data_IF_232099273706
#
_entry.id   IF_232099273706
#
_cell.length_a   1.000
_cell.length_b   1.000
_cell.length_c   1.000
_cell.angle_alpha   90.00
_cell.angle_beta   90.00
_cell.angle_gamma   90.00
#
_symmetry.space_group_name_H-M   'P 1'
#
loop_
_entity.id
_entity.type
_entity.pdbx_description
1 polymer ?
#
# COMPACT_ATOMS: atom_id res chain seq x y z
N UNK A 1 -33.01 12.73 -1.21
CA UNK A 1 -31.91 13.10 -0.11
C UNK A 1 -31.02 12.09 0.64
N UNK A 2 -30.77 11.04 0.55
CA UNK A 2 -30.19 10.29 1.53
C UNK A 2 -29.55 11.20 2.35
N UNK A 3 -29.44 11.69 3.58
CA UNK A 3 -28.48 11.91 4.08
C UNK A 3 -26.89 11.69 4.24
N UNK A 4 -25.62 12.43 4.13
CA UNK A 4 -24.98 12.27 4.03
C UNK A 4 -24.35 11.19 5.88
N UNK A 5 -24.04 10.36 6.03
CA UNK A 5 -24.10 9.75 6.93
C UNK A 5 -23.06 9.63 7.98
N UNK A 6 -22.03 10.50 7.21
CA UNK A 6 -20.95 10.76 8.00
C UNK A 6 -20.04 12.20 7.32
N UNK A 7 -20.10 13.01 8.64
CA UNK A 7 -19.09 14.72 8.49
C UNK A 7 -17.74 14.29 7.96
N UNK A 8 -17.33 14.38 6.69
CA UNK A 8 -15.91 14.38 5.75
C UNK A 8 -15.25 15.08 7.06
N UNK A 9 -13.71 14.30 7.38
CA UNK A 9 -13.16 15.50 7.72
C UNK A 9 -11.99 16.00 6.59
N UNK A 10 -11.83 16.97 6.52
CA UNK A 10 -10.70 17.78 5.79
C UNK A 10 -9.29 18.40 5.84
N UNK A 11 -8.06 18.07 5.79
CA UNK A 11 -7.24 18.68 5.70
C UNK A 11 -6.63 19.43 4.28
N UNK A 12 -6.24 21.00 4.33
CA UNK A 12 -5.60 21.56 3.52
C UNK A 12 -4.18 21.75 3.93
N UNK A 13 -3.06 21.55 2.48
CA UNK A 13 -2.20 21.99 2.75
C UNK A 13 -1.52 22.85 1.35
N UNK A 14 -0.71 24.16 1.76
CA UNK A 14 -0.18 24.72 0.58
C UNK A 14 0.96 23.64 -0.05
N UNK A 15 1.17 23.64 -1.07
CA UNK A 15 2.60 22.49 -1.58
C UNK A 15 3.61 24.06 -2.23
N UNK A 16 3.06 25.16 -2.07
CA UNK A 16 3.54 26.18 -3.11
C UNK A 16 3.29 27.30 -4.06
N UNK A 17 1.81 27.42 -3.20
CA UNK A 17 0.92 28.37 -3.79
C UNK A 17 1.44 30.49 -3.71
N UNK A 18 0.57 30.99 -4.96
CA UNK A 18 0.86 32.51 -4.77
C UNK A 18 -0.27 32.86 -3.51
N UNK A 19 -1.10 31.86 -3.16
CA UNK A 19 -1.90 32.19 -1.92
C UNK A 19 -3.04 32.44 -2.05
N UNK A 20 -3.36 32.77 -3.72
CA UNK A 20 -5.19 32.74 -4.16
C UNK A 20 -5.55 32.46 -4.21
N UNK A 21 -5.23 30.73 -4.24
CA UNK A 21 -6.17 29.75 -3.86
C UNK A 21 -6.50 28.96 -2.44
N UNK A 22 -5.33 29.80 -1.76
CA UNK A 22 -5.88 29.93 -0.11
C UNK A 22 -6.55 30.28 0.45
N UNK A 23 -6.42 31.62 0.07
CA UNK A 23 -7.21 32.24 0.54
C UNK A 23 -8.74 32.46 0.15
N UNK A 24 -9.11 31.57 -1.14
CA UNK A 24 -10.28 31.26 -1.39
C UNK A 24 -10.97 29.93 -0.34
N UNK A 25 -9.98 28.87 -0.73
CA UNK A 25 -10.13 27.87 0.35
C UNK A 25 -10.97 28.20 1.42
N UNK A 26 -10.11 29.25 2.64
CA UNK A 26 -10.07 29.81 3.74
C UNK A 26 -11.54 30.34 3.96
N UNK A 27 -11.72 31.34 2.54
CA UNK A 27 -13.05 32.04 2.05
C UNK A 27 -13.96 30.90 2.34
N UNK A 28 -14.02 29.85 2.09
CA UNK A 28 -15.26 28.57 2.03
C UNK A 28 -15.40 28.41 3.29
N UNK A 29 -14.88 28.94 4.02
CA UNK A 29 -15.04 28.20 5.51
C UNK A 29 -15.76 29.44 6.59
N UNK A 30 -15.96 30.69 5.62
CA UNK A 30 -16.60 31.99 6.38
C UNK A 30 -18.21 31.72 6.12
N UNK A 31 -18.93 32.51 7.09
CA UNK A 31 -19.87 32.59 7.10
C UNK A 31 -20.93 32.44 5.64
N UNK A 32 -20.51 33.06 5.21
CA UNK A 32 -20.67 33.07 3.95
C UNK A 32 -21.06 32.16 2.52
N UNK A 33 -19.67 31.48 2.47
CA UNK A 33 -19.43 30.24 2.08
C UNK A 33 -20.56 29.15 2.69
N UNK A 34 -20.38 28.87 4.07
CA UNK A 34 -20.47 28.26 4.87
C UNK A 34 -20.32 26.45 4.50
N UNK A 35 -19.15 26.45 3.66
CA UNK A 35 -18.75 24.70 3.67
C UNK A 35 -19.02 24.01 4.39
N UNK A 36 -18.95 23.85 5.80
CA UNK A 36 -19.98 23.33 7.27
C UNK A 36 -21.18 22.91 7.16
N UNK A 37 -21.91 23.98 6.19
CA UNK A 37 -23.31 23.13 6.16
C UNK A 37 -22.91 21.72 5.84
N UNK A 38 -21.93 21.24 4.77
CA UNK A 38 -22.26 20.10 3.98
C UNK A 38 -21.72 19.01 4.78
N UNK A 39 -21.36 19.65 6.30
CA UNK A 39 -21.26 18.22 7.27
C UNK A 39 -19.11 18.80 7.36
N UNK A 40 -18.81 19.08 6.89
CA UNK A 40 -17.02 19.19 6.51
C UNK A 40 -16.55 19.38 7.66
N UNK A 41 -15.70 19.25 8.39
CA UNK A 41 -14.99 19.48 9.64
C UNK A 41 -13.40 19.50 8.90
N UNK A 42 -13.16 20.85 9.12
CA UNK A 42 -11.87 21.07 8.78
C UNK A 42 -10.58 20.75 10.02
N UNK A 43 -9.43 20.09 9.90
CA UNK A 43 -9.00 19.54 10.95
C UNK A 43 -6.85 20.02 10.41
N UNK A 44 -6.36 19.89 11.52
CA UNK A 44 -4.76 19.86 11.21
C UNK A 44 -4.52 18.43 11.38
N UNK A 45 -5.20 17.60 11.68
CA UNK A 45 -4.56 16.36 12.09
C UNK A 45 -5.34 15.40 10.87
N UNK A 46 -3.57 14.84 10.30
CA UNK A 46 -3.58 13.62 9.05
C UNK A 46 -4.39 12.44 8.90
N UNK A 47 -4.17 12.07 10.29
CA UNK A 47 -4.76 10.81 11.02
C UNK A 47 -6.02 10.99 11.19
N UNK A 48 -7.22 11.97 10.86
CA UNK A 48 -8.70 12.17 11.07
C UNK A 48 -8.50 12.44 9.79
N UNK A 49 -7.95 12.80 8.95
CA UNK A 49 -8.61 13.55 7.48
C UNK A 49 -9.39 12.61 6.68
N UNK A 50 -10.27 12.73 6.36
CA UNK A 50 -11.03 11.52 5.14
C UNK A 50 -10.55 12.44 3.05
N UNK A 51 -10.31 13.71 3.50
CA UNK A 51 -10.23 14.55 2.46
C UNK A 51 -9.32 15.36 2.62
N UNK A 52 -8.40 15.17 1.28
CA UNK A 52 -6.94 15.83 1.54
C UNK A 52 -6.78 17.28 0.25
N UNK A 53 -6.81 18.26 0.63
CA UNK A 53 -7.40 19.41 -0.26
C UNK A 53 -5.99 20.21 -0.17
N UNK A 54 -5.52 20.10 -1.88
CA UNK A 54 -4.22 20.60 -1.82
C UNK A 54 -4.26 21.83 -2.96
N UNK A 55 -3.54 22.58 -2.47
CA UNK A 55 -3.57 24.01 -3.48
C UNK A 55 -1.82 24.26 -3.86
N UNK A 56 -1.61 25.07 -4.78
CA UNK A 56 -0.22 25.61 -5.37
C UNK A 56 0.35 24.63 -5.85
N UNK A 57 1.67 25.30 -6.96
CA UNK A 57 2.39 23.59 -7.63
C UNK A 57 3.00 22.96 -6.21
N UNK A 58 4.18 21.56 -7.03
CA UNK A 58 4.68 20.74 -6.09
C UNK A 58 6.20 21.46 -6.29
N UNK A 59 6.78 21.69 -5.67
CA UNK A 59 8.00 22.23 -5.74
C UNK A 59 8.57 20.70 -4.71
N UNK A 60 10.25 20.53 -4.90
CA UNK A 60 10.71 19.82 -4.29
C UNK A 60 11.09 19.20 -2.55
N UNK A 61 10.88 20.49 -2.12
CA UNK A 61 11.15 20.56 -0.57
C UNK A 61 9.03 19.91 -0.36
N UNK A 62 8.17 20.42 -0.67
CA UNK A 62 6.55 20.03 -0.39
C UNK A 62 6.33 18.84 -1.32
N UNK A 63 7.38 17.75 -2.22
CA UNK A 63 6.75 16.83 -2.33
C UNK A 63 7.11 16.02 -1.39
N UNK A 64 7.82 15.79 -0.30
CA UNK A 64 8.17 14.80 0.67
C UNK A 64 7.13 14.89 1.68
N UNK A 65 6.38 16.10 2.01
CA UNK A 65 5.47 16.27 2.78
C UNK A 65 3.84 16.08 2.89
N UNK A 66 3.93 16.55 1.33
CA UNK A 66 2.32 15.70 0.23
C UNK A 66 2.20 14.16 0.51
N UNK A 67 3.46 13.75 0.14
CA UNK A 67 3.57 12.19 0.77
C UNK A 67 3.51 11.16 1.72
N UNK A 68 3.81 12.36 2.73
CA UNK A 68 3.68 12.52 4.42
C UNK A 68 2.59 12.41 4.90
N UNK A 69 1.58 13.19 4.44
CA UNK A 69 0.74 13.94 4.94
C UNK A 69 -0.36 12.36 4.39
N UNK A 70 -0.30 12.15 2.97
CA UNK A 70 -0.71 11.58 2.12
C UNK A 70 -1.20 9.91 3.00
N UNK A 71 0.07 9.68 3.02
CA UNK A 71 0.27 8.27 3.49
C UNK A 71 -0.35 7.97 5.18
N UNK A 72 -0.53 9.54 6.17
CA UNK A 72 -1.08 8.98 7.12
C UNK A 72 -2.47 9.30 7.18
N UNK A 73 -3.40 9.49 6.06
CA UNK A 73 -4.79 9.91 6.10
C UNK A 73 -5.27 7.87 6.04
N UNK A 74 -6.03 7.79 6.42
CA UNK A 74 -6.89 6.35 6.88
C UNK A 74 -7.43 6.32 5.29
N UNK A 75 -7.62 4.86 4.96
CA UNK A 75 -8.25 4.39 3.78
C UNK A 75 -9.60 4.25 4.71
N UNK A 76 -10.98 4.87 3.43
CA UNK A 76 -10.66 5.54 2.00
C UNK A 76 -10.47 6.92 2.44
N UNK A 77 -9.86 6.97 1.35
CA UNK A 77 -9.30 8.80 1.33
C UNK A 77 -9.65 9.27 0.22
N UNK A 78 -9.76 10.50 0.14
CA UNK A 78 -10.07 11.16 -1.40
C UNK A 78 -8.89 12.66 -1.14
N UNK A 79 -8.02 13.04 -2.40
CA UNK A 79 -7.39 14.30 -2.87
C UNK A 79 -7.79 14.31 -3.73
N UNK A 80 -8.14 16.24 -3.61
CA UNK A 80 -8.69 17.31 -4.23
C UNK A 80 -7.69 18.08 -4.40
N UNK A 81 -7.26 18.29 -5.86
CA UNK A 81 -6.44 19.22 -6.07
C UNK A 81 -6.87 20.58 -6.74
N UNK A 82 -6.73 21.72 -5.98
CA UNK A 82 -7.47 23.49 -6.03
C UNK A 82 -6.73 23.91 -7.01
N UNK A 83 -6.75 24.70 -7.78
CA UNK A 83 -6.42 25.55 -8.76
C UNK A 83 -5.28 24.53 -9.85
N UNK A 84 -5.15 25.90 -11.02
CA UNK A 84 -3.86 25.54 -12.21
C UNK A 84 -2.66 24.64 -11.83
N UNK A 85 -2.09 25.49 -10.85
CA UNK A 85 -1.02 25.25 -10.05
C UNK A 85 -1.00 23.62 -9.55
N UNK A 86 -1.83 23.72 -8.73
CA UNK A 86 -2.15 22.11 -8.22
C UNK A 86 -2.18 21.06 -8.82
N UNK A 87 -3.13 21.63 -9.80
CA UNK A 87 -3.39 21.01 -11.86
C UNK A 87 -2.35 20.03 -12.46
N UNK A 88 -1.24 20.94 -12.24
CA UNK A 88 -0.71 21.36 -13.93
C UNK A 88 1.25 21.92 -13.15
N UNK A 89 0.99 22.65 -12.07
CA UNK A 89 2.40 23.28 -12.03
C UNK A 89 1.96 24.97 -12.20
N UNK A 90 0.91 24.79 -13.47
CA UNK A 90 0.23 26.14 -13.91
C UNK A 90 1.08 27.20 -14.45
N UNK A 91 1.52 27.91 -13.89
CA UNK A 91 2.26 29.38 -14.44
C UNK A 91 3.64 29.09 -14.38
N UNK A 92 4.07 28.13 -13.00
CA UNK A 92 5.11 27.87 -12.12
C UNK A 92 5.80 26.59 -13.33
N UNK A 93 5.01 26.20 -13.99
CA UNK A 93 5.27 24.47 -14.31
C UNK A 93 6.59 24.32 -15.24
N UNK A 94 7.27 25.74 -15.77
CA UNK A 94 8.98 25.47 -16.11
C UNK A 94 9.72 25.84 -14.82
N UNK A 95 9.57 26.02 -13.62
CA UNK A 95 10.55 26.68 -12.94
C UNK A 95 11.20 25.46 -12.40
N UNK A 96 12.83 26.04 -12.22
CA UNK A 96 13.61 24.78 -11.97
C UNK A 96 13.30 23.87 -10.51
N UNK A 97 12.59 24.51 -9.51
CA UNK A 97 12.00 23.44 -8.36
C UNK A 97 10.75 23.11 -8.42
N UNK A 98 9.95 22.94 -9.31
CA UNK A 98 8.73 22.78 -9.49
C UNK A 98 8.84 21.39 -10.43
N UNK A 99 7.98 20.76 -9.66
CA UNK A 99 7.91 19.04 -10.49
C UNK A 99 6.47 18.93 -11.27
N UNK A 100 5.99 19.66 -11.16
CA UNK A 100 4.85 19.96 -11.73
C UNK A 100 2.81 20.04 -10.86
N UNK A 101 2.19 19.01 -10.71
CA UNK A 101 1.01 19.06 -10.48
C UNK A 101 0.99 18.18 -9.37
N UNK A 102 -0.12 18.06 -8.61
CA UNK A 102 0.01 16.88 -7.23
C UNK A 102 -0.09 15.56 -7.61
N UNK A 103 -0.88 15.14 -8.98
CA UNK A 103 -0.69 14.06 -9.49
C UNK A 103 0.67 13.73 -9.60
N UNK A 104 1.68 14.54 -9.53
CA UNK A 104 3.02 14.06 -10.31
C UNK A 104 3.75 13.09 -9.01
N UNK A 105 2.88 13.14 -7.46
CA UNK A 105 3.33 12.93 -6.26
C UNK A 105 2.27 11.92 -5.63
N UNK A 106 1.18 11.64 -5.77
CA UNK A 106 0.15 11.30 -5.32
C UNK A 106 -1.08 10.84 -6.05
N UNK A 107 -1.81 9.88 -6.09
CA UNK A 107 -3.15 10.14 -7.06
C UNK A 107 -3.75 11.33 -6.24
N UNK A 108 -4.47 11.87 -7.65
CA UNK A 108 -5.77 12.69 -7.71
C UNK A 108 -7.21 12.12 -7.53
N UNK A 109 -8.09 12.57 -7.06
CA UNK A 109 -9.39 11.66 -7.12
C UNK A 109 -10.55 13.08 -7.77
N UNK A 110 -10.16 14.31 -7.65
CA UNK A 110 -10.93 15.68 -7.88
C UNK A 110 -9.54 16.53 -8.20
N UNK A 111 -10.46 17.24 -9.68
CA UNK A 111 -9.35 18.79 -9.80
C UNK A 111 -10.54 19.66 -9.59
N UNK A 112 -10.04 21.14 -9.04
CA UNK A 112 -11.04 22.31 -9.19
C UNK A 112 -10.11 23.20 -10.06
N UNK A 113 -11.12 23.69 -11.05
CA UNK A 113 -10.03 24.39 -11.59
C UNK A 113 -10.29 25.94 -11.53
N UNK A 114 -9.14 26.98 -11.76
CA UNK A 114 -9.15 27.94 -11.66
C UNK A 114 -8.08 29.03 -11.36
N UNK A 115 -7.52 29.91 -11.29
CA UNK A 115 -6.76 30.82 -11.20
C UNK A 115 -6.91 32.16 -10.59
N UNK A 116 -7.15 32.30 -9.43
CA UNK A 116 -7.45 31.84 -8.44
C UNK A 116 -8.85 30.47 -8.23
N UNK A 117 -8.86 29.53 -8.01
CA UNK A 117 -10.12 28.44 -8.08
C UNK A 117 -11.57 29.13 -7.45
N UNK A 118 -12.45 29.79 -7.85
CA UNK A 118 -13.55 30.76 -6.76
C UNK A 118 -14.12 30.00 -5.44
N UNK A 119 -14.38 30.28 -4.47
CA UNK A 119 -15.08 29.54 -3.49
C UNK A 119 -16.55 28.23 -3.71
N UNK A 120 -17.00 28.69 -4.67
CA UNK A 120 -18.11 28.23 -5.48
C UNK A 120 -17.55 27.07 -5.83
N UNK A 121 -16.69 26.83 -6.84
CA UNK A 121 -16.06 25.86 -7.51
C UNK A 121 -15.51 24.63 -6.35
N UNK A 122 -14.50 25.32 -5.25
CA UNK A 122 -13.97 24.66 -4.46
C UNK A 122 -14.91 23.77 -3.98
N UNK A 123 -16.35 24.24 -3.40
CA UNK A 123 -17.22 23.97 -2.56
C UNK A 123 -17.81 22.61 -3.43
N UNK A 124 -18.04 23.12 -4.82
CA UNK A 124 -18.45 21.93 -6.07
C UNK A 124 -17.58 20.33 -6.11
N UNK A 125 -16.25 20.87 -5.66
CA UNK A 125 -14.71 19.95 -5.99
C UNK A 125 -15.16 19.16 -4.31
N UNK A 126 -15.71 19.83 -3.56
CA UNK A 126 -15.59 19.09 -1.68
C UNK A 126 -16.84 18.47 -2.08
N UNK A 127 -18.06 18.56 -2.77
CA UNK A 127 -19.09 18.03 -2.80
C UNK A 127 -18.95 16.88 -3.45
N UNK A 128 -17.99 16.51 -4.61
CA UNK A 128 -17.77 15.62 -5.41
C UNK A 128 -16.65 14.51 -4.80
N UNK A 129 -15.92 15.10 -3.80
CA UNK A 129 -14.94 14.35 -3.15
C UNK A 129 -15.45 13.67 -2.27
N UNK A 130 -16.94 14.36 -1.62
CA UNK A 130 -17.82 13.38 -0.65
C UNK A 130 -18.49 12.25 -1.56
N UNK A 131 -19.01 12.30 -2.83
CA UNK A 131 -19.28 11.25 -3.35
C UNK A 131 -18.49 10.30 -3.73
N UNK A 132 -17.19 10.53 -4.14
CA UNK A 132 -16.11 9.97 -4.13
C UNK A 132 -15.91 8.92 -2.47
N UNK A 133 -15.30 9.50 -1.92
CA UNK A 133 -16.01 9.03 -0.48
C UNK A 133 -16.53 8.07 -0.36
N UNK A 134 -17.53 8.36 -0.81
CA UNK A 134 -18.99 7.63 0.02
C UNK A 134 -19.12 6.54 -1.34
N UNK A 135 -18.98 6.61 -2.45
CA UNK A 135 -18.43 5.52 -3.31
C UNK A 135 -16.98 4.48 -2.84
N UNK A 136 -16.38 4.99 -2.39
CA UNK A 136 -15.00 3.96 -2.32
C UNK A 136 -15.32 3.59 -0.48
N UNK A 137 -16.00 4.38 0.13
CA UNK A 137 -16.92 3.34 1.36
C UNK A 137 -17.36 2.26 1.26
N UNK A 138 -18.42 2.39 0.61
CA UNK A 138 -19.61 1.61 0.22
C UNK A 138 -19.25 0.18 -0.96
N UNK A 139 -18.06 0.23 -1.49
CA UNK A 139 -17.08 -0.58 -2.13
C UNK A 139 -16.03 -1.14 -0.62
N UNK A 140 -15.58 -1.02 -0.19
CA UNK A 140 -15.07 -1.54 0.90
C UNK A 140 -15.88 -2.16 1.88
N UNK A 141 -17.07 -1.71 2.17
CA UNK A 141 -17.99 -2.10 3.14
C UNK A 141 -18.74 -3.73 2.29
N UNK A 142 -18.75 -3.54 1.24
CA UNK A 142 -19.38 -4.82 0.59
C UNK A 142 -17.78 -5.82 0.69
N UNK A 143 -17.13 -5.19 0.39
CA UNK A 143 -15.86 -6.20 0.25
C UNK A 143 -16.00 -6.64 2.07
N UNK A 144 -16.09 -5.70 2.67
CA UNK A 144 -16.14 -6.32 4.38
C UNK A 144 -16.66 -7.59 4.52
N UNK A 145 -18.16 -7.06 4.01
CA UNK A 145 -19.36 -7.77 4.34
C UNK A 145 -19.27 -9.60 3.93
N UNK A 146 -18.13 -9.56 2.73
CA UNK A 146 -18.04 -11.10 1.48
C UNK A 146 -16.81 -11.20 2.39
N UNK A 147 -16.10 -10.91 3.49
CA UNK A 147 -14.97 -11.58 3.44
C UNK A 147 -15.38 -13.25 3.75
N UNK A 148 -16.22 -13.77 4.16
CA UNK A 148 -16.42 -15.02 4.47
C UNK A 148 -16.37 -15.72 3.21
N UNK A 149 -16.72 -14.66 2.22
CA UNK A 149 -16.23 -15.62 0.85
C UNK A 149 -14.66 -15.63 -0.12
N UNK A 150 -13.44 -15.35 0.84
CA UNK A 150 -12.57 -14.81 0.18
C UNK A 150 -11.64 -16.14 -0.45
N UNK A 151 -11.15 -16.09 -1.89
CA UNK A 151 -11.03 -16.92 -2.49
C UNK A 151 -9.39 -16.70 -2.44
N UNK A 152 -8.36 -17.93 -2.36
CA UNK A 152 -6.78 -17.77 -2.40
C UNK A 152 -6.52 -18.80 -3.51
N UNK A 153 -5.71 -17.53 -4.87
CA UNK A 153 -5.43 -18.07 -6.66
C UNK A 153 -3.95 -17.69 -6.22
N UNK A 154 -3.39 -18.62 -7.25
CA UNK A 154 -2.00 -18.37 -7.61
C UNK A 154 -2.22 -16.94 -8.35
N UNK A 155 -1.47 -16.16 -8.24
CA UNK A 155 -1.90 -14.99 -8.75
C UNK A 155 -1.13 -15.60 -10.49
N UNK A 156 -1.59 -14.55 -11.65
CA UNK A 156 -1.03 -14.43 -12.78
C UNK A 156 -0.29 -13.25 -13.14
N UNK A 157 0.21 -12.97 -13.80
CA UNK A 157 1.20 -11.75 -14.54
C UNK A 157 0.29 -10.69 -14.85
N UNK A 158 -0.80 -10.94 -14.62
CA UNK A 158 -2.02 -9.47 -15.46
C UNK A 158 -2.05 -9.07 -13.88
N UNK A 159 -2.46 -9.98 -13.16
CA UNK A 159 -2.55 -8.99 -11.59
C UNK A 159 -1.71 -8.22 -11.17
N UNK A 160 -0.46 -8.04 -11.88
CA UNK A 160 0.78 -7.09 -11.30
C UNK A 160 0.65 -5.66 -11.14
N UNK A 161 -0.90 -4.99 -12.02
CA UNK A 161 -0.46 -3.83 -11.35
C UNK A 161 -1.30 -3.75 -9.86
N UNK A 162 -2.61 -4.60 -10.03
CA UNK A 162 -3.33 -4.39 -8.64
C UNK A 162 -2.61 -4.77 -7.73
N UNK A 163 -1.58 -6.06 -7.66
CA UNK A 163 -0.96 -6.75 -6.61
C UNK A 163 0.54 -5.14 -6.27
N UNK A 164 0.63 -4.85 -7.53
CA UNK A 164 1.46 -3.48 -7.08
C UNK A 164 1.44 -2.78 -6.07
N UNK A 165 -0.19 -1.81 -6.54
CA UNK A 165 -1.02 -0.87 -5.91
C UNK A 165 -1.20 -1.43 -4.13
N UNK A 166 -1.83 -2.50 -4.14
CA UNK A 166 -1.70 -2.77 -3.42
C UNK A 166 -0.62 -2.92 -2.17
N UNK A 167 0.86 -3.94 -2.71
CA UNK A 167 2.00 -3.53 -1.96
C UNK A 167 2.24 -2.02 -1.89
N UNK A 168 1.84 -1.20 -2.49
CA UNK A 168 2.54 0.00 -2.31
C UNK A 168 1.50 0.75 -0.87
N UNK A 169 0.04 0.45 -0.83
CA UNK A 169 -0.44 0.85 -0.19
C UNK A 169 -0.26 -0.21 1.61
N UNK A 170 0.34 -1.07 1.41
CA UNK A 170 0.58 -1.84 2.49
C UNK A 170 2.04 -1.77 3.51
N UNK A 171 2.83 -1.08 2.37
CA UNK A 171 3.96 -0.87 3.15
C UNK A 171 4.33 0.56 3.70
N UNK A 172 3.07 1.87 2.68
CA UNK A 172 3.13 2.80 3.78
C UNK A 172 3.36 2.55 5.20
N UNK A 173 2.45 2.14 5.82
CA UNK A 173 2.67 1.91 7.13
C UNK A 173 3.71 1.09 8.02
N UNK A 174 4.42 0.42 7.52
CA UNK A 174 5.95 0.11 7.74
C UNK A 174 6.68 1.33 7.49
N UNK A 175 7.17 2.20 6.58
CA UNK A 175 7.77 2.88 5.97
C UNK A 175 7.27 4.45 7.12
N UNK A 176 5.87 4.62 7.62
CA UNK A 176 5.97 5.27 8.49
C UNK A 176 6.74 5.15 9.88
N UNK A 177 6.28 3.41 9.92
CA UNK A 177 7.02 3.34 11.58
C UNK A 177 8.71 3.57 11.68
N UNK A 178 9.16 3.44 10.49
CA UNK A 178 10.51 3.91 10.05
C UNK A 178 11.18 5.45 9.92
N UNK A 179 10.06 6.10 9.74
CA UNK A 179 10.42 7.33 8.92
C UNK A 179 11.31 7.51 7.86
N UNK A 180 11.16 6.15 6.82
CA UNK A 180 11.93 6.04 6.03
C UNK A 180 11.26 4.88 4.73
N UNK A 181 11.35 5.91 3.63
CA UNK A 181 10.82 5.47 2.47
C UNK A 181 11.86 4.75 1.52
N UNK A 182 13.04 4.61 2.00
CA UNK A 182 13.92 3.43 0.89
C UNK A 182 13.57 1.89 0.70
N UNK A 183 12.44 1.91 1.45
CA UNK A 183 11.83 0.17 1.45
C UNK A 183 11.61 -0.17 0.11
N UNK A 184 12.68 -1.26 -0.50
CA UNK A 184 12.46 -2.06 -1.73
C UNK A 184 10.97 -1.96 -1.81
N UNK A 185 10.00 -2.45 -1.49
CA UNK A 185 8.59 -2.73 -1.88
C UNK A 185 8.09 -1.82 -2.51
N UNK A 186 8.65 -0.20 -1.73
CA UNK A 186 7.58 0.59 -2.31
C UNK A 186 8.30 1.45 -3.58
N UNK A 187 9.17 1.27 -4.17
CA UNK A 187 9.98 1.78 -5.29
C UNK A 187 10.22 0.74 -6.31
N UNK A 188 9.42 -0.60 -5.93
CA UNK A 188 9.14 -1.30 -7.21
C UNK A 188 8.11 -1.12 -8.25
N UNK A 189 9.02 -1.28 -9.46
CA UNK A 189 8.21 -0.61 -10.58
C UNK A 189 6.74 -1.80 -11.11
N UNK A 190 6.28 -1.27 -12.01
CA UNK A 190 5.65 -2.62 -12.70
C UNK A 190 6.48 -3.52 -13.42
N UNK A 191 7.60 -3.47 -14.10
CA UNK A 191 8.11 -3.98 -15.13
C UNK A 191 9.04 -4.77 -14.56
N UNK A 192 9.44 -4.11 -13.08
CA UNK A 192 9.95 -5.10 -12.06
C UNK A 192 8.91 -6.27 -11.32
N UNK A 193 7.95 -6.21 -11.13
CA UNK A 193 6.88 -7.01 -10.49
C UNK A 193 6.91 -8.23 -11.77
N UNK A 194 6.39 -7.54 -12.55
CA UNK A 194 6.45 -8.35 -13.96
C UNK A 194 7.19 -9.38 -14.08
N UNK A 195 8.75 -9.41 -13.99
CA UNK A 195 9.62 -9.72 -14.26
C UNK A 195 9.84 -10.80 -13.82
N UNK A 196 9.16 -10.32 -12.13
CA UNK A 196 9.38 -11.69 -10.62
C UNK A 196 8.53 -12.87 -11.03
N UNK A 197 7.33 -12.37 -12.09
CA UNK A 197 5.82 -13.77 -12.71
C UNK A 197 7.16 -14.56 -13.57
N UNK A 198 8.17 -14.60 -14.39
CA UNK A 198 9.11 -14.80 -15.43
C UNK A 198 10.11 -15.29 -14.39
N UNK A 199 10.95 -14.89 -13.71
CA UNK A 199 12.31 -14.62 -13.02
C UNK A 199 12.13 -16.53 -12.26
N UNK A 200 13.30 -16.81 -12.93
CA UNK A 200 14.01 -18.31 -11.75
C UNK A 200 14.21 -17.19 -10.80
N UNK A 201 14.37 -18.01 -9.28
CA UNK A 201 15.11 -17.25 -8.32
C UNK A 201 16.49 -17.25 -8.33
N UNK A 202 16.80 -16.23 -8.76
CA UNK A 202 18.48 -15.88 -7.98
C UNK A 202 18.65 -15.73 -6.20
N UNK A 203 19.58 -16.52 -6.09
CA UNK A 203 19.71 -16.23 -4.76
C UNK A 203 20.01 -14.13 -4.79
N UNK A 204 19.46 -13.13 -3.68
CA UNK A 204 19.61 -11.75 -3.51
C UNK A 204 21.15 -12.49 -3.21
N UNK A 205 21.84 -11.42 -3.56
CA UNK A 205 23.65 -11.59 -3.63
C UNK A 205 24.04 -10.74 -2.66
N UNK A 206 24.45 -11.68 -1.74
CA UNK A 206 24.47 -11.07 -0.12
C UNK A 206 25.52 -12.24 0.17
N UNK A 207 26.74 -12.23 0.15
CA UNK A 207 27.59 -13.45 0.88
C UNK A 207 27.62 -14.92 0.27
N UNK A 208 28.95 -14.85 -0.27
CA UNK A 208 30.11 -15.69 -0.43
C UNK A 208 29.36 -16.75 -1.86
N UNK A 209 30.53 -16.61 -2.86
CA UNK A 209 30.68 -17.27 -3.81
C UNK A 209 30.56 -19.04 -4.15
N UNK A 210 29.33 -19.24 -4.73
CA UNK A 210 29.09 -20.90 -5.34
C UNK A 210 29.31 -20.11 -6.94
N UNK A 211 30.26 -21.33 -7.70
CA UNK A 211 29.37 -21.20 -8.96
C UNK A 211 28.42 -21.95 -9.30
N UNK A 212 27.56 -22.02 -10.82
CA UNK A 212 26.94 -22.50 -11.64
C UNK A 212 26.65 -24.19 -11.08
N UNK A 213 24.76 -24.66 -11.72
CA UNK A 213 24.83 -25.43 -12.15
C UNK A 213 23.58 -25.19 -13.26
N UNK A 214 23.59 -24.58 -14.48
CA UNK A 214 22.24 -25.53 -15.22
C UNK A 214 21.93 -26.90 -15.38
N UNK A 215 20.83 -26.97 -15.31
CA UNK A 215 20.56 -28.10 -14.89
C UNK A 215 18.72 -27.61 -15.35
N UNK A 216 18.45 -28.43 -16.71
CA UNK A 216 17.53 -28.18 -17.89
C UNK A 216 16.08 -28.88 -17.62
N UNK A 217 16.18 -28.64 -16.69
CA UNK A 217 14.62 -29.12 -16.10
C UNK A 217 14.07 -28.66 -14.85
N UNK A 218 13.32 -26.87 -15.45
CA UNK A 218 12.87 -26.50 -14.58
C UNK A 218 11.36 -26.88 -14.40
N UNK A 219 10.64 -27.12 -13.39
CA UNK A 219 9.69 -27.31 -12.57
C UNK A 219 9.14 -26.12 -12.19
N UNK A 220 7.89 -26.24 -12.52
CA UNK A 220 6.48 -24.75 -12.30
C UNK A 220 6.91 -24.37 -10.86
N UNK A 221 7.82 -25.55 -10.12
CA UNK A 221 8.24 -24.45 -8.41
C UNK A 221 9.74 -23.59 -8.66
N UNK A 222 10.09 -23.89 -9.82
CA UNK A 222 11.65 -23.34 -9.61
C UNK A 222 11.39 -21.39 -10.00
N UNK A 223 10.15 -20.94 -10.52
CA UNK A 223 9.61 -19.62 -10.34
C UNK A 223 8.83 -19.26 -8.91
N UNK A 224 9.25 -17.94 -8.98
CA UNK A 224 8.54 -16.79 -7.86
C UNK A 224 6.90 -16.92 -8.53
N UNK A 225 6.40 -17.99 -7.17
CA UNK A 225 5.18 -18.11 -7.10
C UNK A 225 4.47 -17.09 -5.91
N UNK A 226 3.05 -16.01 -6.76
CA UNK A 226 2.45 -15.46 -5.90
C UNK A 226 0.91 -16.18 -5.98
N UNK A 227 1.09 -15.82 -4.27
CA UNK A 227 -0.76 -15.92 -4.04
C UNK A 227 -1.66 -14.81 -3.90
N UNK A 228 -2.96 -14.68 -4.24
CA UNK A 228 -3.44 -13.80 -3.90
C UNK A 228 -4.57 -13.82 -3.12
N UNK A 229 -5.50 -13.17 -2.49
CA UNK A 229 -6.40 -13.55 -1.47
C UNK A 229 -7.46 -12.23 -2.19
N UNK A 230 -8.76 -12.60 -3.41
CA UNK A 230 -9.67 -12.30 -3.90
C UNK A 230 -11.49 -11.84 -2.71
N UNK A 231 -12.18 -10.83 -2.77
CA UNK A 231 -13.23 -10.78 -2.56
C UNK A 231 -13.72 -9.53 -3.78
N UNK A 232 -14.77 -10.61 -4.05
CA UNK A 232 -15.85 -9.63 -5.40
C UNK A 232 -14.88 -8.97 -6.52
N UNK A 233 -13.93 -10.07 -6.62
CA UNK A 233 -13.05 -9.69 -8.19
C UNK A 233 -12.08 -8.69 -7.76
N UNK A 234 -11.62 -8.37 -6.19
CA UNK A 234 -10.55 -7.34 -6.15
C UNK A 234 -9.72 -8.24 -5.30
N UNK A 235 -8.28 -7.61 -5.13
CA UNK A 235 -7.25 -8.37 -4.51
C UNK A 235 -7.01 -7.74 -3.04
N UNK A 236 -7.25 -8.31 -2.18
CA UNK A 236 -7.49 -7.71 -0.43
C UNK A 236 -6.04 -7.81 0.07
N UNK A 237 -5.29 -9.25 -0.52
CA UNK A 237 -4.13 -9.31 -0.26
C UNK A 237 -3.25 -10.11 -1.14
N UNK A 238 -1.79 -10.06 -0.59
CA UNK A 238 -1.07 -11.25 -1.70
C UNK A 238 -0.17 -11.91 -1.04
N UNK A 239 0.96 -12.44 -0.94
CA UNK A 239 2.44 -12.80 -0.80
C UNK A 239 2.52 -13.72 -2.04
N UNK A 240 4.53 -13.70 -2.16
CA UNK A 240 4.96 -14.49 -2.87
C UNK A 240 6.11 -15.23 -1.85
N UNK A 241 6.38 -16.04 -2.75
CA UNK A 241 7.49 -17.03 -1.89
C UNK A 241 8.00 -18.05 -3.15
N UNK A 242 9.26 -18.79 -3.21
CA UNK A 242 9.97 -19.29 -4.06
C UNK A 242 11.05 -20.53 -3.49
N UNK A 243 11.25 -21.66 -3.74
CA UNK A 243 12.06 -22.68 -3.45
C UNK A 243 13.44 -22.84 -3.65
N UNK A 244 14.41 -22.89 -2.85
CA UNK A 244 15.46 -23.15 -3.74
C UNK A 244 16.20 -23.87 -2.41
N UNK A 245 17.42 -24.70 -2.39
CA UNK A 245 18.40 -25.37 -1.52
C UNK A 245 17.64 -25.87 -0.85
N UNK A 246 15.95 -26.68 -0.95
CA UNK A 246 15.25 -27.53 0.02
C UNK A 246 14.54 -26.58 1.53
N UNK A 247 14.37 -24.98 1.26
CA UNK A 247 13.73 -23.84 1.55
C UNK A 247 13.03 -22.39 0.56
N UNK A 248 11.83 -22.63 1.35
CA UNK A 248 10.94 -21.81 0.51
C UNK A 248 11.31 -20.83 1.54
N UNK A 249 11.13 -19.78 0.40
CA UNK A 249 11.78 -17.90 0.76
C UNK A 249 10.44 -17.30 0.51
N UNK A 250 9.46 -16.39 1.53
CA UNK A 250 8.72 -16.03 1.21
C UNK A 250 8.62 -14.76 1.89
N UNK A 251 7.88 -13.76 1.20
CA UNK A 251 8.04 -12.33 0.65
C UNK A 251 6.74 -11.51 0.73
N UNK A 252 6.81 -10.42 0.93
CA UNK A 252 5.79 -9.25 -0.03
C UNK A 252 4.37 -9.88 0.57
N UNK A 253 4.61 -10.27 1.80
CA UNK A 253 2.84 -10.36 2.60
C UNK A 253 2.25 -8.76 3.10
N UNK A 254 1.50 -9.11 1.86
CA UNK A 254 0.88 -7.80 1.81
C UNK A 254 -0.77 -8.18 1.98
N UNK A 255 -1.16 -7.46 2.95
CA UNK A 255 -2.80 -7.28 3.17
C UNK A 255 -2.86 -5.63 3.49
N UNK A 256 -4.32 -5.45 2.20
CA UNK A 256 -4.73 -3.77 2.44
C UNK A 256 -5.53 -3.52 3.85
N UNK A 257 -5.00 -2.24 4.20
CA UNK A 257 -4.46 -1.25 5.84
C UNK A 257 -5.94 -1.76 6.11
N UNK A 258 -7.47 -1.66 5.48
CA UNK A 258 -9.09 -1.37 5.86
C UNK A 258 -9.10 -3.03 6.56
N UNK A 259 -8.65 -3.95 5.99
CA UNK A 259 -9.02 -5.07 6.09
C UNK A 259 -7.88 -6.62 7.12
N UNK A 260 -7.22 -5.54 7.40
CA UNK A 260 -5.97 -5.80 8.37
C UNK A 260 -6.75 -7.23 9.67
N UNK A 261 -6.32 -7.31 10.50
CA UNK A 261 -6.87 -8.23 11.88
C UNK A 261 -8.13 -8.80 11.65
N UNK A 262 -8.38 -9.17 10.08
CA UNK A 262 -9.49 -10.20 10.29
C UNK A 262 -8.80 -11.80 9.49
N UNK A 263 -7.29 -12.03 9.80
CA UNK A 263 -6.68 -13.49 9.71
C UNK A 263 -6.58 -13.82 8.24
N UNK A 264 -6.46 -12.30 7.22
CA UNK A 264 -6.40 -12.77 5.72
C UNK A 264 -4.55 -13.16 5.63
N UNK A 265 -3.53 -12.28 6.19
CA UNK A 265 -2.44 -12.69 6.36
C UNK A 265 -2.02 -14.13 6.53
N UNK A 266 -2.96 -14.47 7.89
CA UNK A 266 -3.00 -15.59 7.82
C UNK A 266 -2.86 -16.89 6.80
N UNK A 267 -3.93 -16.75 6.60
CA UNK A 267 -4.65 -17.85 5.79
C UNK A 267 -3.28 -17.53 4.43
N UNK A 268 -2.84 -16.40 3.69
CA UNK A 268 -1.58 -16.46 2.67
C UNK A 268 -1.09 -17.07 3.13
N UNK A 269 -0.71 -17.24 4.44
CA UNK A 269 0.62 -17.80 4.60
C UNK A 269 0.63 -19.04 4.66
N UNK A 270 -0.75 -20.08 5.53
CA UNK A 270 -0.91 -21.23 5.16
C UNK A 270 -1.05 -21.68 3.38
N UNK A 271 -1.71 -20.44 2.73
CA UNK A 271 -1.75 -21.25 1.27
C UNK A 271 -0.56 -20.96 0.76
N UNK A 272 0.49 -20.86 1.04
CA UNK A 272 1.72 -20.60 0.19
C UNK A 272 2.56 -21.52 0.69
N UNK A 273 2.23 -22.10 2.09
CA UNK A 273 2.91 -23.15 2.65
C UNK A 273 2.19 -24.29 1.89
N UNK A 274 1.21 -24.58 1.44
CA UNK A 274 0.61 -25.70 1.20
C UNK A 274 1.42 -25.77 -1.02
N UNK A 275 2.10 -24.26 -1.11
CA UNK A 275 2.35 -24.66 -2.36
C UNK A 275 3.38 -25.33 -2.41
N UNK A 276 4.29 -25.00 -1.44
CA UNK A 276 5.91 -25.93 -1.21
C UNK A 276 6.03 -26.89 -0.11
N UNK A 277 5.81 -28.24 -0.86
CA UNK A 277 5.20 -29.12 0.09
C UNK A 277 5.83 -30.17 0.50
N UNK A 278 7.14 -29.91 -0.39
CA UNK A 278 8.71 -31.09 -0.46
C UNK A 278 9.84 -29.87 0.03
N UNK A 279 9.16 -28.68 0.61
CA UNK A 279 10.96 -28.17 1.16
C UNK A 279 10.24 -28.47 2.66
N UNK A 280 12.36 -28.30 3.09
CA UNK A 280 12.40 -28.78 4.86
C UNK A 280 12.25 -27.41 5.57
N UNK A 281 12.31 -26.34 4.95
CA UNK A 281 12.19 -25.38 5.79
C UNK A 281 11.76 -23.94 5.13
N UNK A 282 10.65 -23.17 6.11
CA UNK A 282 10.27 -21.62 5.40
C UNK A 282 10.83 -20.55 6.06
N UNK A 283 11.08 -19.86 4.96
CA UNK A 283 12.37 -18.27 5.78
C UNK A 283 11.72 -17.39 5.26
N UNK A 284 11.01 -16.28 6.43
CA UNK A 284 10.81 -14.98 5.86
C UNK A 284 11.72 -13.81 6.51
N UNK A 285 11.49 -13.01 6.09
CA UNK A 285 12.21 -11.49 6.67
C UNK A 285 10.85 -10.38 7.00
N UNK A 286 11.17 -9.69 7.79
CA UNK A 286 10.58 -8.65 8.41
C UNK A 286 11.32 -7.62 9.07
N UNK A 287 11.00 -6.41 9.11
CA UNK A 287 11.65 -5.30 9.70
C UNK A 287 11.45 -5.37 11.48
N UNK A 288 12.66 -5.21 11.91
CA UNK A 288 12.60 -5.29 13.53
C UNK A 288 11.79 -4.54 14.31
N UNK A 289 11.64 -3.10 13.73
CA UNK A 289 10.38 -2.85 14.61
C UNK A 289 8.65 -3.06 14.27
N UNK A 290 8.47 -4.18 13.00
CA UNK A 290 7.68 -4.46 12.95
C UNK A 290 7.04 -5.78 14.04
N UNK A 291 6.61 -5.34 15.47
CA UNK A 291 6.80 -5.92 16.61
C UNK A 291 5.31 -6.67 16.16
N UNK A 292 4.34 -6.78 15.43
CA UNK A 292 3.01 -6.82 15.28
C UNK A 292 3.66 -8.13 14.21
N UNK A 293 4.14 -7.89 13.30
CA UNK A 293 4.42 -9.13 12.13
C UNK A 293 5.26 -9.97 12.94
N UNK A 294 6.04 -9.44 13.58
CA UNK A 294 7.11 -10.94 14.52
C UNK A 294 6.35 -11.17 15.23
N UNK A 295 5.20 -10.68 16.02
CA UNK A 295 4.55 -11.76 16.77
C UNK A 295 3.63 -12.74 16.30
N UNK A 296 2.86 -12.26 15.40
CA UNK A 296 2.31 -12.92 14.36
C UNK A 296 2.94 -14.12 13.77
N UNK A 297 4.01 -14.09 13.22
CA UNK A 297 4.93 -15.23 12.65
C UNK A 297 5.13 -16.27 14.39
N UNK A 298 5.50 -15.18 15.32
CA UNK A 298 6.11 -16.50 16.18
C UNK A 298 5.02 -17.68 16.89
N UNK A 299 3.82 -16.51 16.64
CA UNK A 299 2.27 -17.27 16.63
C UNK A 299 2.60 -19.02 15.92
N UNK A 300 3.05 -18.76 15.19
CA UNK A 300 2.87 -19.65 14.07
C UNK A 300 4.04 -20.61 13.86
N UNK A 301 4.83 -20.84 14.98
CA UNK A 301 6.14 -21.46 15.05
C UNK A 301 7.68 -20.44 13.79
N UNK A 302 7.60 -19.57 13.27
CA UNK A 302 9.00 -19.03 12.85
C UNK A 302 9.25 -18.65 14.07
N UNK A 303 10.76 -18.98 14.16
CA UNK A 303 11.75 -17.75 14.79
C UNK A 303 12.70 -17.47 14.24
N UNK A 304 13.13 -16.51 15.52
CA UNK A 304 14.49 -15.43 14.30
C UNK A 304 15.72 -16.13 14.80
N UNK A 305 16.21 -16.30 13.74
CA UNK A 305 18.00 -17.05 13.93
C UNK A 305 18.82 -15.72 12.78
N UNK A 306 18.51 -14.98 12.71
CA UNK A 306 19.58 -13.90 12.00
C UNK A 306 19.08 -12.53 11.49
N UNK A 307 20.00 -11.56 12.00
CA UNK A 307 19.38 -10.36 11.73
C UNK A 307 20.65 -9.11 11.06
N UNK A 308 20.27 -8.31 10.27
CA UNK A 308 21.25 -7.97 8.98
C UNK A 308 20.45 -6.53 9.28
N UNK A 309 21.74 -5.16 9.05
CA UNK A 309 21.54 -4.31 9.03
C UNK A 309 21.23 -3.68 7.78
N UNK A 310 20.29 -3.25 6.62
CA UNK A 310 19.50 -2.40 5.41
C UNK A 310 20.01 -1.08 5.60
N UNK A 311 19.58 0.06 6.70
CA UNK A 311 19.67 0.70 6.66
C UNK A 311 20.25 1.36 7.77
N UNK A 312 20.73 2.54 8.17
CA UNK A 312 20.96 3.12 10.08
C UNK A 312 19.67 2.89 11.02
N UNK A 313 18.73 2.59 9.73
CA UNK A 313 17.41 2.95 11.00
C UNK A 313 16.50 1.34 11.13
N UNK A 314 16.75 1.10 9.59
CA UNK A 314 16.29 -0.56 9.44
C UNK A 314 17.09 -1.92 9.38
N UNK A 315 16.73 -2.69 10.21
CA UNK A 315 16.96 -3.81 10.47
C UNK A 315 16.20 -4.93 10.25
N UNK A 316 16.67 -5.80 9.33
CA UNK A 316 15.84 -7.14 9.09
C UNK A 316 15.72 -8.27 10.00
N UNK A 317 15.02 -8.92 10.48
CA UNK A 317 14.79 -9.94 11.43
C UNK A 317 14.52 -11.01 10.71
N UNK A 318 15.11 -12.07 9.98
CA UNK A 318 15.38 -12.97 9.21
C UNK A 318 14.86 -14.21 10.06
N UNK A 319 12.92 -15.05 10.02
CA UNK A 319 12.92 -15.60 10.46
C UNK A 319 12.81 -17.33 9.91
N UNK A 320 12.92 -18.42 10.58
CA UNK A 320 12.43 -19.74 9.93
C UNK A 320 11.26 -20.20 10.60
N UNK A 321 10.89 -21.20 9.63
CA UNK A 321 10.04 -22.71 10.58
C UNK A 321 10.18 -23.65 9.43
N UNK A 322 11.04 -25.00 10.48
CA UNK A 322 10.78 -26.47 9.72
C UNK A 322 9.99 -26.86 9.55
N UNK A 323 9.49 -27.53 8.54
CA UNK A 323 7.99 -28.33 8.18
C UNK A 323 8.22 -29.65 8.83
N UNK A 324 7.83 -29.55 9.68
CA UNK A 324 7.78 -31.03 10.80
C UNK A 324 7.45 -32.12 9.30
N UNK A 325 7.62 -33.59 9.28
CA UNK A 325 7.64 -34.31 8.23
C UNK A 325 6.35 -34.80 8.70
N UNK A 326 6.00 -35.42 7.61
CA UNK A 326 4.58 -35.69 7.65
C UNK A 326 4.22 -36.87 8.60
N UNK A 327 3.89 -36.75 9.87
CA UNK A 327 3.81 -37.98 10.31
C UNK A 327 3.62 -39.17 9.97
N UNK A 328 3.73 -40.25 9.57
CA UNK A 328 3.60 -41.45 8.73
C UNK A 328 2.14 -41.79 9.54
N UNK A 329 0.87 -41.91 8.92
CA UNK A 329 -0.05 -42.52 9.78
C UNK A 329 0.01 -43.67 9.74
N UNK A 330 0.57 -43.72 10.89
CA UNK A 330 0.67 -45.48 11.48
C UNK A 330 -0.42 -46.57 10.89
N UNK A 331 -0.76 -47.10 9.87
CA UNK A 331 -1.90 -48.22 9.95
C UNK A 331 -1.64 -49.01 10.73
N UNK A 332 -2.79 -48.99 11.99
CA UNK A 332 -2.97 -49.80 12.75
C UNK A 332 -3.36 -51.08 12.52
N UNK A 333 -3.12 -52.39 12.24
CA UNK A 333 -3.30 -53.01 11.87
C UNK A 333 -3.99 -54.15 13.22
N UNK A 334 -5.37 -53.72 13.24
CA UNK A 334 -5.78 -55.24 13.88
C UNK A 334 -6.60 -55.50 13.79
#
# INVERSE_FOLDING_TARGET
MNGIKQSPWLIHYDASSCNGCDIEVLACLTPIYDVERLGVVNTGNPKHADIFLVTGAVNEQSQAVIRNIYHQLPEPKVVVAVGICAASGGIFRECYNISGGVDSVIPVDVYVPGCAARPEAIIDGVVKAIGVLEHKHREMKEIANSLDKILFHRAEKSDAPEILALQKIAYQSEAELYGDDSLPALHQTLEDLESDFERMPQREATVLGARGAQDSSATDLDRIIFVKAVVNGKIIGSIRGYAMDGSAYLSRLNVHPYFRGRGIGRRLLEEIEQVFPHVNRFEIKTGHRSKRNLFQLAKRGFEAFKTESFTPIITWVYLQKDQRPAAAKKKGVK
#
